data_IF_403333939559
#
_entry.id   IF_403333939559
#
_cell.length_a   1.000
_cell.length_b   1.000
_cell.length_c   1.000
_cell.angle_alpha   90.00
_cell.angle_beta   90.00
_cell.angle_gamma   90.00
#
_symmetry.space_group_name_H-M   'P 1'
#
loop_
_entity.id
_entity.type
_entity.pdbx_description
1 polymer ?
#
# COMPACT_ATOMS: atom_id res chain seq x y z
N UNK A 1 -24.96 28.61 -16.44
CA UNK A 1 -24.75 27.31 -15.76
C UNK A 1 -23.66 27.11 -16.41
N UNK A 2 -22.60 27.19 -15.73
CA UNK A 2 -21.26 26.73 -16.57
C UNK A 2 -21.44 25.21 -16.73
N UNK A 3 -21.01 24.80 -18.06
CA UNK A 3 -20.76 23.64 -18.28
C UNK A 3 -19.99 22.82 -17.48
N UNK A 4 -18.72 23.36 -17.05
CA UNK A 4 -17.66 22.80 -15.91
C UNK A 4 -18.15 22.19 -14.55
N UNK A 5 -19.03 22.66 -14.25
CA UNK A 5 -19.74 22.52 -12.96
C UNK A 5 -20.54 21.22 -13.13
N UNK A 6 -21.00 20.73 -14.41
CA UNK A 6 -21.72 19.80 -14.38
C UNK A 6 -20.96 18.31 -14.00
N UNK A 7 -19.75 18.86 -15.24
CA UNK A 7 -18.44 17.20 -15.29
C UNK A 7 -17.74 17.06 -13.68
N UNK A 8 -17.70 17.87 -12.96
CA UNK A 8 -17.27 17.68 -11.63
C UNK A 8 -18.49 17.35 -10.90
N UNK A 9 -19.65 17.95 -11.22
CA UNK A 9 -20.66 17.22 -10.06
C UNK A 9 -20.75 15.52 -10.22
N UNK A 10 -21.13 15.18 -12.12
CA UNK A 10 -21.25 13.85 -12.60
C UNK A 10 -20.28 12.79 -11.73
N UNK A 11 -19.00 13.58 -11.90
CA UNK A 11 -17.95 12.47 -10.86
C UNK A 11 -18.11 12.06 -9.41
N UNK A 12 -18.95 13.31 -8.57
CA UNK A 12 -18.85 12.92 -7.00
C UNK A 12 -19.98 12.31 -7.24
N UNK A 13 -21.19 12.44 -7.42
CA UNK A 13 -22.34 11.44 -8.16
C UNK A 13 -21.83 9.95 -8.37
N UNK A 14 -20.83 9.99 -9.48
CA UNK A 14 -20.39 8.58 -9.77
C UNK A 14 -19.94 7.99 -8.20
N UNK A 15 -19.16 8.49 -7.88
CA UNK A 15 -17.84 8.24 -6.91
C UNK A 15 -18.71 8.02 -5.67
N UNK A 16 -20.31 8.66 -5.20
CA UNK A 16 -20.79 8.51 -4.19
C UNK A 16 -21.82 7.11 -4.22
N UNK A 17 -22.34 6.94 -5.24
CA UNK A 17 -22.63 5.98 -6.61
C UNK A 17 -22.19 4.45 -6.15
N UNK A 18 -20.68 4.37 -6.24
CA UNK A 18 -19.76 3.22 -5.88
C UNK A 18 -19.58 3.15 -4.68
N UNK A 19 -19.42 4.16 -3.66
CA UNK A 19 -19.30 3.72 -2.50
C UNK A 19 -20.91 3.07 -1.82
N UNK A 20 -21.68 3.38 -2.42
CA UNK A 20 -22.74 2.95 -2.33
C UNK A 20 -23.30 1.77 -2.54
N UNK A 21 -22.67 0.94 -3.37
CA UNK A 21 -22.65 -0.13 -4.04
C UNK A 21 -23.76 0.06 -5.56
N UNK A 22 -24.08 0.82 -5.79
CA UNK A 22 -25.22 1.12 -6.45
C UNK A 22 -24.73 0.91 -8.30
N UNK A 23 -23.45 1.20 -8.50
CA UNK A 23 -22.91 0.91 -9.55
C UNK A 23 -21.76 0.49 -9.14
N UNK A 24 -20.49 -0.49 -9.95
CA UNK A 24 -19.13 -0.40 -10.24
C UNK A 24 -18.24 -0.20 -11.30
N UNK A 25 -17.25 -0.20 -11.77
CA UNK A 25 -16.10 -0.59 -12.86
C UNK A 25 -16.51 -1.69 -13.53
N UNK A 26 -17.24 -0.90 -15.05
CA UNK A 26 -17.46 -1.88 -16.34
C UNK A 26 -15.69 -1.88 -16.57
N UNK A 27 -16.45 -3.03 -17.94
CA UNK A 27 -15.56 -3.23 -19.13
C UNK A 27 -14.88 -1.71 -19.47
N UNK A 28 -13.44 -1.63 -19.87
CA UNK A 28 -13.17 -0.40 -20.43
C UNK A 28 -13.46 -0.27 -22.05
N UNK A 29 -13.70 1.20 -22.05
CA UNK A 29 -13.92 1.44 -23.76
C UNK A 29 -12.83 1.72 -23.83
N UNK A 30 -11.45 1.76 -24.88
CA UNK A 30 -10.33 1.69 -24.82
C UNK A 30 -9.54 2.45 -23.52
N UNK A 31 -9.84 4.15 -23.76
CA UNK A 31 -8.89 4.49 -22.07
C UNK A 31 -10.27 5.22 -21.14
N UNK A 32 -11.16 4.56 -22.10
CA UNK A 32 -12.69 5.41 -21.34
C UNK A 32 -12.87 4.30 -20.01
N UNK A 33 -13.04 5.49 -18.77
CA UNK A 33 -14.01 3.84 -17.38
C UNK A 33 -15.63 4.25 -17.77
N UNK A 34 -15.77 2.90 -17.76
CA UNK A 34 -17.17 2.83 -17.87
C UNK A 34 -17.99 2.33 -16.24
N UNK A 35 -18.93 2.19 -16.11
CA UNK A 35 -19.96 2.17 -15.28
C UNK A 35 -20.83 0.62 -15.46
N UNK A 36 -21.15 -0.14 -14.41
CA UNK A 36 -22.21 -1.04 -14.92
C UNK A 36 -23.25 -0.74 -13.57
N UNK A 37 -24.13 -1.35 -13.25
CA UNK A 37 -25.54 -1.51 -12.13
C UNK A 37 -24.58 -2.70 -11.18
N UNK A 38 -24.37 -2.88 -10.17
CA UNK A 38 -24.70 -3.80 -9.40
C UNK A 38 -25.99 -4.49 -9.57
N UNK A 39 -26.11 -5.52 -10.12
CA UNK A 39 -27.31 -6.94 -10.35
C UNK A 39 -27.80 -7.62 -9.39
N UNK A 40 -28.65 -7.46 -9.39
CA UNK A 40 -29.71 -7.79 -8.09
C UNK A 40 -29.01 -9.34 -7.55
N UNK A 41 -28.46 -10.24 -8.92
CA UNK A 41 -27.64 -11.18 -8.50
C UNK A 41 -26.31 -11.13 -7.77
N UNK A 42 -25.25 -10.32 -7.86
CA UNK A 42 -24.94 -9.78 -7.65
C UNK A 42 -24.21 -9.09 -6.25
N UNK A 43 -25.53 -9.13 -5.09
CA UNK A 43 -25.70 -8.83 -4.15
C UNK A 43 -25.60 -9.65 -3.14
N UNK A 44 -25.17 -11.25 -3.44
CA UNK A 44 -24.95 -12.40 -3.37
C UNK A 44 -24.05 -12.68 -1.83
N UNK A 45 -23.44 -11.37 -2.02
CA UNK A 45 -21.79 -10.71 -0.74
C UNK A 45 -23.07 -10.19 0.21
N UNK A 46 -23.60 -10.90 1.21
CA UNK A 46 -24.16 -10.73 2.32
C UNK A 46 -23.56 -9.51 2.99
N UNK A 47 -24.37 -8.67 3.67
CA UNK A 47 -23.43 -7.56 3.96
C UNK A 47 -22.77 -8.60 5.48
N UNK A 48 -21.66 -8.49 5.51
CA UNK A 48 -21.28 -8.94 6.96
C UNK A 48 -21.11 -8.06 8.39
N UNK A 49 -21.70 -8.64 9.26
CA UNK A 49 -21.76 -8.12 10.76
C UNK A 49 -20.42 -7.40 10.64
N UNK A 50 -20.98 -5.98 11.67
CA UNK A 50 -19.70 -5.16 11.58
C UNK A 50 -18.59 -5.67 12.33
N UNK A 51 -18.38 -6.00 12.77
CA UNK A 51 -17.35 -7.14 13.92
C UNK A 51 -16.71 -7.80 12.95
N UNK A 52 -17.43 -9.11 12.34
CA UNK A 52 -16.40 -9.72 11.58
C UNK A 52 -16.24 -9.03 10.40
N UNK A 53 -16.43 -8.17 9.72
CA UNK A 53 -15.43 -7.36 8.75
C UNK A 53 -14.29 -6.87 9.22
N UNK A 54 -14.54 -6.33 10.51
CA UNK A 54 -13.17 -5.33 11.10
C UNK A 54 -12.43 -6.57 11.73
N UNK A 55 -13.04 -7.76 11.96
CA UNK A 55 -11.85 -8.83 12.16
C UNK A 55 -11.24 -9.34 11.04
N UNK A 56 -11.82 -9.53 9.86
CA UNK A 56 -11.26 -9.88 8.43
C UNK A 56 -10.16 -8.56 7.44
N UNK A 57 -10.78 -7.35 7.97
CA UNK A 57 -10.17 -6.44 7.68
C UNK A 57 -8.72 -6.30 8.46
N UNK A 58 -8.53 -6.60 9.75
CA UNK A 58 -7.59 -6.16 11.32
C UNK A 58 -6.68 -7.89 10.06
N UNK A 59 -7.01 -9.07 10.00
CA UNK A 59 -6.20 -10.09 9.63
C UNK A 59 -5.84 -9.88 8.17
N UNK A 60 -6.47 -9.58 7.28
CA UNK A 60 -5.63 -9.00 5.85
C UNK A 60 -4.83 -8.11 6.41
N UNK A 61 -5.10 -7.17 6.87
CA UNK A 61 -3.88 -6.29 7.25
C UNK A 61 -2.78 -6.56 7.93
N UNK A 62 -2.85 -7.86 9.31
CA UNK A 62 -1.82 -8.41 10.00
C UNK A 62 -0.86 -9.23 9.07
N UNK A 63 -1.76 -9.92 7.94
CA UNK A 63 -1.43 -10.84 6.99
C UNK A 63 -0.23 -10.36 6.27
N UNK A 64 -0.57 -9.38 5.81
CA UNK A 64 0.67 -8.69 4.42
C UNK A 64 1.11 -7.34 5.42
N UNK A 65 1.17 -7.14 6.22
CA UNK A 65 2.11 -5.62 7.10
C UNK A 65 2.81 -5.84 7.98
N UNK A 66 2.66 -6.96 8.76
CA UNK A 66 3.54 -7.33 9.86
C UNK A 66 4.40 -7.49 9.61
N UNK A 67 5.67 -7.45 10.78
CA UNK A 67 4.92 -6.39 11.66
C UNK A 67 4.94 -5.10 11.83
N UNK A 68 3.63 -4.89 12.40
CA UNK A 68 2.93 -3.31 12.33
C UNK A 68 2.36 -3.24 13.94
N UNK A 69 2.41 -1.82 14.12
CA UNK A 69 1.98 -1.46 14.74
C UNK A 69 -0.01 -1.03 15.02
N UNK A 70 -0.71 -1.04 16.05
CA UNK A 70 -2.29 -0.46 16.07
C UNK A 70 -2.26 1.26 15.39
N UNK A 71 -1.02 2.03 15.68
CA UNK A 71 -1.43 2.90 15.03
C UNK A 71 -0.73 3.02 13.44
N UNK A 72 -0.48 1.69 12.65
CA UNK A 72 0.10 1.55 11.17
C UNK A 72 -1.66 1.23 10.86
N UNK A 73 -2.00 0.18 11.73
CA UNK A 73 -3.29 -0.09 11.12
C UNK A 73 -4.46 0.83 11.21
N UNK A 74 -4.70 1.61 12.40
CA UNK A 74 -5.52 2.81 12.17
C UNK A 74 -5.21 3.51 10.79
N UNK A 75 -3.85 3.81 10.63
CA UNK A 75 -3.72 5.15 9.84
C UNK A 75 -3.65 4.42 8.55
N UNK A 76 -3.71 3.18 8.06
CA UNK A 76 -3.77 2.25 7.09
C UNK A 76 -5.50 1.98 6.45
N UNK A 77 -6.03 1.66 7.72
CA UNK A 77 -7.58 1.51 7.21
C UNK A 77 -8.44 3.01 7.78
N UNK A 78 -7.66 4.35 7.90
CA UNK A 78 -8.60 5.09 8.32
C UNK A 78 -9.98 4.67 9.09
N UNK A 79 -10.16 3.72 9.89
CA UNK A 79 -10.75 3.62 10.88
C UNK A 79 -10.59 4.28 12.21
N UNK A 80 -11.62 4.62 13.03
CA UNK A 80 -11.49 5.38 14.69
C UNK A 80 -10.31 3.92 14.72
N UNK A 81 -9.68 4.40 16.22
CA UNK A 81 -8.87 3.45 16.87
C UNK A 81 -10.27 2.27 17.84
N UNK A 82 -11.20 2.73 18.09
CA UNK A 82 -11.98 1.98 18.91
C UNK A 82 -12.47 0.53 17.94
N UNK A 83 -12.38 0.83 16.71
CA UNK A 83 -12.53 0.30 15.75
C UNK A 83 -11.50 -0.65 15.09
N UNK A 84 -10.62 -0.47 15.15
CA UNK A 84 -9.20 -0.75 14.84
C UNK A 84 -9.10 -1.91 16.40
N UNK A 85 -9.24 -1.79 17.31
CA UNK A 85 -9.18 -2.58 18.76
C UNK A 85 -10.49 -3.49 18.72
N UNK A 86 -11.38 -3.48 18.04
CA UNK A 86 -12.16 -4.48 17.92
C UNK A 86 -12.20 -5.06 16.92
N UNK A 87 -11.58 -5.23 15.92
CA UNK A 87 -11.02 -5.98 14.49
C UNK A 87 -9.61 -6.82 15.32
N UNK A 88 -8.94 -6.20 16.19
CA UNK A 88 -7.86 -6.78 16.59
C UNK A 88 -7.90 -8.01 17.49
N UNK A 89 -9.22 -7.91 18.34
CA UNK A 89 -9.64 -8.60 19.75
C UNK A 89 -10.13 -9.83 19.01
N UNK A 90 -10.99 -9.54 17.87
CA UNK A 90 -11.11 -10.76 17.67
C UNK A 90 -10.13 -11.71 16.83
N UNK A 91 -9.05 -10.94 16.48
CA UNK A 91 -8.23 -12.22 16.03
C UNK A 91 -6.79 -12.44 16.79
N UNK A 92 -6.61 -12.02 18.01
CA UNK A 92 -6.24 -11.73 19.17
C UNK A 92 -5.20 -13.32 19.33
N UNK A 93 -6.11 -14.31 19.06
CA UNK A 93 -5.38 -15.47 19.24
C UNK A 93 -4.42 -15.97 18.08
N UNK A 94 -4.54 -15.53 16.57
CA UNK A 94 -3.77 -15.26 15.67
C UNK A 94 -2.56 -13.85 16.04
N UNK A 95 -2.72 -13.52 16.41
CA UNK A 95 -1.81 -12.33 16.94
C UNK A 95 -1.02 -12.76 18.16
N UNK A 96 0.86 -12.59 17.74
CA UNK A 96 1.45 -12.42 18.76
C UNK A 96 2.42 -11.08 18.84
N UNK A 97 2.51 -10.50 19.84
CA UNK A 97 2.69 -9.49 20.15
C UNK A 97 4.10 -9.27 20.93
N UNK A 98 5.54 -8.14 19.86
CA UNK A 98 6.66 -8.25 20.71
C UNK A 98 6.68 -6.90 20.67
N UNK A 99 7.55 -6.54 22.10
CA UNK A 99 8.18 -5.43 22.33
C UNK A 99 9.54 -5.10 21.36
N UNK A 100 10.05 -3.71 20.78
CA UNK A 100 10.58 -3.33 20.38
C UNK A 100 10.60 -2.47 20.16
N UNK A 101 12.11 -1.65 21.33
CA UNK A 101 12.38 -0.20 21.44
C UNK A 101 10.85 0.68 22.25
N UNK A 102 10.48 -0.16 22.88
CA UNK A 102 9.30 -0.19 24.00
C UNK A 102 8.26 0.63 23.13
N UNK A 103 7.91 -0.27 21.89
CA UNK A 103 6.72 0.15 21.35
C UNK A 103 6.24 -1.23 20.78
N UNK A 104 5.07 -1.90 20.58
CA UNK A 104 4.47 -3.07 20.90
C UNK A 104 3.87 -3.42 19.20
N UNK A 105 4.56 -4.04 18.48
CA UNK A 105 4.63 -4.69 17.01
C UNK A 105 3.20 -6.14 17.25
N UNK A 106 2.84 -6.19 16.36
CA UNK A 106 1.66 -7.39 16.32
C UNK A 106 2.22 -8.11 14.58
N UNK A 107 2.21 -9.25 14.90
CA UNK A 107 2.72 -10.16 14.15
C UNK A 107 1.25 -11.30 13.83
N UNK A 108 0.86 -11.75 12.83
CA UNK A 108 -0.28 -12.82 12.27
C UNK A 108 0.68 -13.95 12.45
N UNK A 109 0.19 -15.39 12.65
CA UNK A 109 0.88 -16.36 13.03
C UNK A 109 1.26 -16.97 11.50
N UNK A 110 0.52 -16.66 10.79
CA UNK A 110 0.91 -17.04 9.23
C UNK A 110 2.39 -16.43 8.16
N UNK A 111 2.36 -14.99 9.51
CA UNK A 111 3.47 -14.64 9.07
C UNK A 111 5.28 -15.35 8.44
N UNK A 112 5.28 -15.61 7.86
CA UNK A 112 6.52 -16.38 7.03
C UNK A 112 7.76 -15.57 6.97
N UNK A 113 9.14 -15.56 7.51
CA UNK A 113 10.07 -14.52 7.41
C UNK A 113 11.05 -15.44 6.73
N UNK A 114 11.53 -14.76 5.14
CA UNK A 114 12.62 -15.44 5.02
C UNK A 114 14.17 -14.85 5.13
N UNK A 115 15.07 -15.77 4.94
CA UNK A 115 16.58 -14.88 4.96
C UNK A 115 16.40 -14.00 4.04
N UNK A 116 16.76 -12.97 4.14
CA UNK A 116 17.14 -11.90 3.45
C UNK A 116 18.87 -11.92 2.69
N UNK A 117 18.53 -11.48 1.47
CA UNK A 117 19.76 -11.43 0.68
C UNK A 117 20.43 -10.40 0.73
N UNK A 118 21.86 -10.94 1.04
CA UNK A 118 22.82 -9.05 1.07
C UNK A 118 22.66 -8.74 -0.10
N UNK A 119 22.78 -6.79 -0.60
CA UNK A 119 22.91 -6.51 -1.59
C UNK A 119 21.74 -6.79 -2.32
N UNK A 120 20.28 -6.89 -2.32
CA UNK A 120 19.24 -6.71 -2.66
C UNK A 120 19.07 -5.42 -2.77
N UNK A 121 18.51 -5.83 -4.40
CA UNK A 121 17.69 -3.98 -4.59
C UNK A 121 16.33 -4.95 -5.52
N UNK A 122 15.63 -3.86 -4.88
CA UNK A 122 14.26 -3.62 -5.14
C UNK A 122 13.84 -2.16 -5.58
N UNK A 123 13.34 -2.15 -6.92
CA UNK A 123 12.73 -0.38 -7.54
C UNK A 123 11.31 -0.77 -7.11
N UNK A 124 10.58 0.01 -6.25
CA UNK A 124 9.43 0.22 -5.68
C UNK A 124 8.78 1.39 -6.45
N UNK A 125 7.43 1.29 -7.30
CA UNK A 125 6.66 2.05 -7.80
C UNK A 125 6.37 3.52 -6.75
N UNK A 126 5.87 4.48 -7.15
CA UNK A 126 5.38 5.39 -6.85
C UNK A 126 4.12 5.11 -5.71
N UNK A 127 4.05 5.97 -4.97
CA UNK A 127 2.84 4.95 -3.67
C UNK A 127 3.15 3.56 -3.13
N UNK A 128 4.15 2.85 -3.50
CA UNK A 128 4.21 1.37 -2.55
C UNK A 128 4.00 1.09 -1.29
N UNK A 129 3.09 0.28 -0.86
CA UNK A 129 2.57 0.29 0.18
C UNK A 129 3.73 -0.45 1.46
N UNK A 130 5.12 -0.42 1.15
CA UNK A 130 6.21 0.09 1.67
C UNK A 130 6.13 1.52 2.22
N UNK A 131 5.82 2.40 1.68
CA UNK A 131 5.72 3.82 2.47
C UNK A 131 4.35 4.61 2.90
N UNK A 132 3.61 4.01 1.64
CA UNK A 132 1.75 4.55 2.39
C UNK A 132 1.16 3.72 3.98
N UNK A 133 1.56 2.17 3.34
CA UNK A 133 0.82 1.03 4.96
C UNK A 133 1.25 1.70 5.92
N UNK A 134 1.92 2.26 6.51
CA UNK A 134 2.90 2.78 7.60
C UNK A 134 2.48 3.66 8.22
N UNK A 135 2.32 4.36 9.45
CA UNK A 135 2.17 5.59 10.09
C UNK A 135 3.57 6.01 10.37
N UNK A 136 4.60 5.23 10.98
CA UNK A 136 5.79 5.15 11.03
C UNK A 136 6.66 4.32 10.10
N UNK A 137 7.63 5.46 9.75
CA UNK A 137 8.63 4.79 8.23
C UNK A 137 10.13 4.67 8.68
N UNK A 138 10.12 5.03 9.96
CA UNK A 138 11.32 5.41 10.65
C UNK A 138 12.52 3.98 10.40
N UNK A 139 11.36 2.67 10.18
CA UNK A 139 12.63 1.52 9.77
C UNK A 139 12.94 0.89 9.30
N UNK A 140 12.33 1.93 7.72
CA UNK A 140 12.90 1.88 6.62
C UNK A 140 13.21 3.19 5.68
N UNK A 141 13.12 4.10 6.48
CA UNK A 141 13.12 5.46 5.69
C UNK A 141 13.65 6.44 6.68
N UNK A 142 15.13 6.69 6.62
CA UNK A 142 15.80 7.85 7.62
C UNK A 142 14.82 9.54 7.58
N UNK A 143 14.39 10.02 8.81
CA UNK A 143 13.75 11.20 8.47
C UNK A 143 14.60 12.19 7.25
N UNK A 144 16.07 12.41 7.28
CA UNK A 144 16.41 12.99 6.71
C UNK A 144 16.54 13.32 4.75
N UNK A 145 15.58 12.13 4.63
CA UNK A 145 15.71 11.47 3.17
C UNK A 145 13.93 11.53 3.51
N UNK A 146 13.29 11.52 4.43
CA UNK A 146 11.88 11.47 4.13
C UNK A 146 11.34 12.74 3.17
N UNK A 147 12.11 14.06 2.93
CA UNK A 147 11.42 14.70 1.87
C UNK A 147 12.20 14.26 0.48
N UNK A 148 12.94 13.09 0.41
CA UNK A 148 12.93 12.63 -1.11
C UNK A 148 12.38 11.61 -1.67
N UNK A 149 11.52 10.89 -0.12
CA UNK A 149 10.70 9.65 -0.88
C UNK A 149 9.06 10.59 -1.09
N UNK A 150 8.74 11.95 -0.21
CA UNK A 150 7.34 12.01 -0.39
C UNK A 150 7.45 13.50 -0.07
N UNK A 151 6.31 14.29 -0.62
CA UNK A 151 6.20 15.55 -0.10
C UNK A 151 5.12 16.29 0.86
N UNK A 152 5.13 17.23 1.39
CA UNK A 152 3.70 17.70 2.05
C UNK A 152 2.38 17.44 1.58
N UNK A 153 1.95 17.22 0.18
CA UNK A 153 1.28 17.13 -0.43
C UNK A 153 0.53 15.65 -0.43
N UNK A 154 1.57 14.92 0.17
CA UNK A 154 1.26 13.25 -0.32
C UNK A 154 1.39 12.63 -1.42
N UNK A 155 2.44 13.18 -2.34
CA UNK A 155 2.88 12.63 -3.24
C UNK A 155 3.90 11.89 -3.02
N UNK A 156 3.92 10.67 -3.49
CA UNK A 156 5.27 9.17 -3.01
C UNK A 156 5.83 9.26 -4.32
N UNK A 157 7.26 9.32 -4.22
CA UNK A 157 7.93 9.03 -5.42
C UNK A 157 8.17 7.62 -5.29
N UNK A 158 8.98 7.32 -6.57
CA UNK A 158 9.43 5.58 -6.97
C UNK A 158 10.69 6.01 -6.49
N UNK A 159 10.90 5.07 -5.26
CA UNK A 159 12.10 4.66 -4.54
C UNK A 159 12.91 3.78 -4.69
N UNK A 160 14.02 3.33 -4.45
CA UNK A 160 15.05 2.12 -4.12
C UNK A 160 15.44 1.62 -3.00
N UNK A 161 14.68 0.28 -2.31
CA UNK A 161 14.85 -0.12 -1.37
C UNK A 161 16.37 -1.24 -1.38
N UNK A 162 17.21 -0.74 -0.62
CA UNK A 162 18.44 -1.76 -0.69
C UNK A 162 18.73 -1.97 0.75
N UNK A 163 18.67 -3.47 0.85
CA UNK A 163 18.83 -4.13 2.24
C UNK A 163 18.06 -3.84 3.61
N UNK A 164 16.97 -3.10 3.43
CA UNK A 164 15.60 -2.89 4.01
C UNK A 164 15.72 -1.45 4.55
N UNK A 165 16.68 -0.86 3.45
CA UNK A 165 16.36 0.97 3.74
C UNK A 165 15.93 1.61 2.35
N UNK A 166 15.23 2.34 2.21
CA UNK A 166 14.72 3.54 1.74
C UNK A 166 16.56 4.39 0.85
N UNK A 167 17.02 3.94 0.22
CA UNK A 167 18.13 4.07 -0.16
C UNK A 167 18.59 5.27 -0.99
N UNK A 168 17.20 5.80 -2.16
CA UNK A 168 17.21 6.16 -3.70
C UNK A 168 16.38 6.49 -4.35
N UNK A 169 15.94 7.35 -5.22
CA UNK A 169 15.24 7.72 -6.25
C UNK A 169 15.42 6.78 -7.42
N UNK A 170 14.37 6.68 -8.25
CA UNK A 170 14.63 5.92 -9.60
C UNK A 170 13.25 6.35 -10.70
N UNK A 171 14.26 6.70 -11.82
CA UNK A 171 12.96 7.34 -12.78
C UNK A 171 12.22 5.66 -13.92
N UNK A 172 11.29 5.97 -13.61
CA UNK A 172 10.46 4.72 -14.39
C UNK A 172 11.43 4.91 -16.67
N UNK A 173 11.36 6.29 -16.82
CA UNK A 173 11.34 6.55 -17.77
C UNK A 173 12.47 6.19 -18.85
N UNK A 174 13.80 6.30 -17.88
CA UNK A 174 15.14 6.34 -18.33
C UNK A 174 15.99 5.01 -17.42
N UNK A 175 15.01 4.52 -16.49
CA UNK A 175 15.86 3.18 -15.55
C UNK A 175 17.18 4.03 -14.84
N UNK A 176 16.81 5.43 -14.58
CA UNK A 176 18.22 5.86 -13.92
C UNK A 176 17.76 5.48 -12.68
N UNK A 177 18.76 5.54 -11.52
CA UNK A 177 18.85 5.51 -10.18
C UNK A 177 19.66 6.67 -9.74
N UNK A 178 19.23 7.41 -8.16
CA UNK A 178 19.79 8.32 -7.67
C UNK A 178 20.28 7.86 -6.21
N UNK A 179 21.24 7.73 -5.82
CA UNK A 179 21.16 6.72 -4.28
C UNK A 179 21.62 8.31 -3.48
N UNK A 180 21.14 8.28 -2.33
CA UNK A 180 20.75 9.57 -1.33
C UNK A 180 22.07 9.95 -0.47
N UNK A 181 23.11 9.18 -0.34
CA UNK A 181 24.38 8.64 0.14
C UNK A 181 25.34 7.97 -0.69
N UNK A 182 26.56 8.27 -0.38
CA UNK A 182 27.94 7.68 -1.79
C UNK A 182 27.36 6.12 -1.18
N UNK A 183 26.86 5.51 -0.29
CA UNK A 183 26.37 4.13 -0.55
C UNK A 183 26.32 3.25 -1.49
N UNK A 184 26.89 3.42 -2.55
CA UNK A 184 26.47 2.55 -3.89
C UNK A 184 26.57 1.08 -3.74
N UNK A 185 25.22 0.40 -3.73
CA UNK A 185 25.31 -0.96 -4.28
C UNK A 185 26.24 -1.84 -4.92
N UNK A 186 26.21 -2.95 -5.26
CA UNK A 186 26.98 -3.67 -6.42
C UNK A 186 26.23 -3.47 -7.76
N UNK A 187 27.02 -3.21 -8.89
CA UNK A 187 26.70 -2.56 -10.05
C UNK A 187 25.75 -3.68 -10.88
N UNK A 188 26.49 -4.65 -10.13
CA UNK A 188 25.38 -6.45 -10.91
C UNK A 188 24.27 -6.54 -10.18
N UNK A 189 23.63 -5.96 -8.83
CA UNK A 189 22.27 -6.55 -8.37
C UNK A 189 22.02 -5.00 -8.48
N UNK A 190 22.11 -3.78 -9.37
CA UNK A 190 21.49 -2.49 -9.63
C UNK A 190 21.06 -2.76 -11.41
N UNK A 191 21.85 -3.65 -11.67
CA UNK A 191 21.06 -4.08 -13.32
C UNK A 191 20.17 -5.37 -13.46
N UNK A 192 20.58 -6.01 -12.03
CA UNK A 192 19.47 -7.36 -12.02
C UNK A 192 18.21 -7.37 -12.23
N UNK A 193 17.92 -5.90 -10.47
CA UNK A 193 16.44 -5.16 -10.44
C UNK A 193 16.61 -4.43 -11.78
N UNK A 194 16.88 -4.10 -12.35
CA UNK A 194 16.33 -3.10 -13.68
C UNK A 194 15.76 -4.17 -14.39
N UNK A 195 16.31 -5.28 -15.19
CA UNK A 195 16.22 -6.28 -15.55
C UNK A 195 14.61 -7.13 -15.42
N UNK A 196 14.70 -7.12 -13.85
CA UNK A 196 13.80 -7.48 -13.17
C UNK A 196 12.51 -6.81 -13.65
N UNK A 197 12.53 -5.52 -13.44
CA UNK A 197 11.25 -4.58 -14.01
C UNK A 197 10.98 -4.54 -15.15
N UNK A 198 12.47 -4.96 -15.92
CA UNK A 198 12.11 -4.55 -18.02
C UNK A 198 10.79 -6.27 -17.80
N UNK A 199 11.33 -6.72 -17.35
CA UNK A 199 10.86 -8.32 -17.77
C UNK A 199 8.96 -8.32 -17.08
N UNK A 200 8.65 -7.35 -15.98
CA UNK A 200 7.50 -7.29 -15.46
C UNK A 200 6.58 -6.88 -16.51
N UNK A 201 7.20 -5.39 -16.79
CA UNK A 201 6.55 -4.42 -18.03
C UNK A 201 6.06 -4.97 -18.56
N UNK A 202 7.12 -6.06 -19.56
CA UNK A 202 6.80 -6.20 -20.97
C UNK A 202 5.80 -7.72 -21.01
N UNK A 203 5.79 -8.64 -19.75
CA UNK A 203 5.25 -10.06 -19.51
C UNK A 203 3.55 -8.96 -19.38
N UNK A 204 3.59 -7.67 -19.26
CA UNK A 204 1.96 -7.71 -18.68
C UNK A 204 1.25 -5.92 -19.49
N UNK A 205 2.40 -6.53 -20.94
CA UNK A 205 1.85 -5.46 -22.35
C UNK A 205 0.46 -6.49 -22.90
#
# INVERSE_FOLDING_TARGET
MCIRDSAHTVRHLLAVAEAEGIIHNGCTDGRKITYRLYGKDENKFGCLPKEEALARLATKYFQSHAPATLADFVWWSGLPVKECRIGMEQISSALTVKMINGTEYFLHESNRYGKMQKDSITLLPPYDELLIGYKDRSAVLSKEHERKAYNTFGIFYPVVLHEHRIAGNWSRKELSVTFFENDKPDAACLEKAKKQYEKFVNTNR
#
